data_IF_410097870912
#
_entry.id   IF_410097870912
#
_cell.length_a   1.000
_cell.length_b   1.000
_cell.length_c   1.000
_cell.angle_alpha   90.00
_cell.angle_beta   90.00
_cell.angle_gamma   90.00
#
_symmetry.space_group_name_H-M   'P 1'
#
loop_
_entity.id
_entity.type
_entity.pdbx_description
1 polymer ?
#
# COMPACT_ATOMS: atom_id res chain seq x y z
N UNK A 1 26.52 7.10 -3.08
CA UNK A 1 26.45 7.15 -2.01
C UNK A 1 26.45 5.82 -1.37
N UNK A 2 25.19 5.14 -1.80
CA UNK A 2 24.03 3.75 -1.26
C UNK A 2 25.27 2.96 -1.94
N UNK A 3 26.21 2.77 -3.54
CA UNK A 3 26.75 1.66 -4.02
C UNK A 3 27.69 1.35 -2.79
N UNK A 4 28.67 2.14 -2.25
CA UNK A 4 29.94 1.64 -0.98
C UNK A 4 29.19 1.54 0.18
N UNK A 5 28.04 1.99 0.59
CA UNK A 5 27.11 1.60 1.85
C UNK A 5 26.80 -0.17 1.77
N UNK A 6 26.18 -0.55 0.53
CA UNK A 6 25.63 -1.89 0.05
C UNK A 6 23.82 -1.20 -0.02
N UNK A 7 23.56 -0.54 0.12
CA UNK A 7 22.22 -0.16 0.53
C UNK A 7 21.84 -0.13 -1.37
N UNK A 8 22.61 0.21 -2.47
CA UNK A 8 21.93 0.51 -3.88
C UNK A 8 23.07 -0.36 -4.55
N UNK A 9 22.32 -1.23 -5.54
CA UNK A 9 23.19 -2.25 -6.40
C UNK A 9 23.52 -1.38 -7.59
N UNK A 10 24.90 -1.75 -8.65
CA UNK A 10 24.97 -0.80 -9.83
C UNK A 10 24.27 -0.47 -10.75
N UNK A 11 23.75 -1.51 -10.77
CA UNK A 11 22.30 -1.51 -11.87
C UNK A 11 20.81 -0.51 -11.76
N UNK A 12 21.08 -0.54 -10.16
CA UNK A 12 19.67 0.52 -9.75
C UNK A 12 20.26 2.27 -10.18
N UNK A 13 21.75 2.46 -9.89
CA UNK A 13 21.71 3.87 -10.02
C UNK A 13 21.07 4.38 -11.26
N UNK A 14 20.91 4.40 -12.32
CA UNK A 14 20.43 5.03 -13.47
C UNK A 14 19.30 5.39 -13.23
N UNK A 15 18.29 4.53 -12.56
CA UNK A 15 16.81 4.44 -12.25
C UNK A 15 16.57 5.64 -11.28
N UNK A 16 17.67 5.93 -10.26
CA UNK A 16 17.41 6.67 -9.35
C UNK A 16 18.22 8.33 -9.31
N UNK A 17 18.78 8.25 -10.59
CA UNK A 17 19.03 9.70 -11.21
C UNK A 17 18.01 10.75 -11.32
N UNK A 18 18.13 11.68 -11.05
CA UNK A 18 17.03 13.02 -10.64
C UNK A 18 15.97 12.32 -9.18
N UNK A 19 16.20 11.25 -8.69
CA UNK A 19 15.18 11.21 -7.52
C UNK A 19 15.62 11.81 -6.13
N UNK A 20 14.82 12.30 -5.30
CA UNK A 20 15.19 12.75 -3.87
C UNK A 20 15.65 11.31 -3.29
N UNK A 21 16.52 12.01 -2.47
CA UNK A 21 17.41 11.05 -1.52
C UNK A 21 17.32 11.28 0.14
N UNK A 22 17.15 10.60 0.94
CA UNK A 22 17.71 11.06 2.33
C UNK A 22 18.90 10.47 2.62
N UNK A 23 19.77 11.61 3.14
CA UNK A 23 20.84 11.74 3.87
C UNK A 23 21.50 12.05 4.94
N UNK A 24 22.38 11.51 5.86
CA UNK A 24 22.92 12.40 6.86
C UNK A 24 24.57 12.87 6.02
N UNK A 25 25.11 13.69 6.75
CA UNK A 25 26.39 14.59 6.54
C UNK A 25 26.91 14.13 7.79
N UNK A 26 28.09 13.16 7.20
CA UNK A 26 29.22 12.76 8.07
C UNK A 26 30.13 13.66 8.20
N UNK A 27 30.40 14.65 7.22
CA UNK A 27 31.85 15.16 7.68
C UNK A 27 32.00 15.55 6.02
N UNK A 28 33.12 16.39 5.98
CA UNK A 28 33.89 17.06 4.95
C UNK A 28 35.33 16.46 4.61
N UNK A 29 35.59 16.19 3.29
CA UNK A 29 36.87 15.55 2.85
C UNK A 29 36.99 17.12 1.82
N UNK A 30 38.40 16.68 1.26
CA UNK A 30 38.98 17.46 0.04
C UNK A 30 39.84 16.29 -0.80
N UNK A 31 39.36 17.12 -2.04
CA UNK A 31 39.87 16.25 -3.05
C UNK A 31 41.24 16.16 -3.87
N UNK A 32 41.41 15.40 -4.24
CA UNK A 32 43.17 15.52 -5.33
C UNK A 32 43.49 16.93 -5.47
N UNK A 33 42.57 17.97 -5.96
CA UNK A 33 42.69 19.29 -6.14
C UNK A 33 42.71 20.35 -5.24
N UNK A 34 42.16 19.38 -4.01
CA UNK A 34 42.20 20.80 -2.44
C UNK A 34 40.48 20.92 -2.64
N UNK A 35 39.41 20.75 -2.89
CA UNK A 35 38.35 21.26 -3.19
C UNK A 35 37.01 20.67 -2.26
N UNK A 36 36.82 21.10 -0.88
CA UNK A 36 36.19 20.54 -0.14
C UNK A 36 34.59 19.90 -0.78
N UNK A 37 34.31 18.53 -0.05
CA UNK A 37 33.36 18.10 -0.55
C UNK A 37 32.80 17.54 0.93
N UNK A 38 31.46 17.18 1.05
CA UNK A 38 30.83 16.86 2.09
C UNK A 38 30.40 15.11 1.99
N UNK A 39 30.32 14.24 2.76
CA UNK A 39 30.78 12.87 2.67
C UNK A 39 29.01 12.73 3.45
N UNK A 40 28.63 11.94 2.48
CA UNK A 40 27.18 11.50 2.63
C UNK A 40 26.88 10.11 3.33
N UNK A 41 26.19 9.64 4.08
CA UNK A 41 25.76 8.55 4.53
C UNK A 41 24.06 8.56 4.27
N UNK A 42 23.63 7.63 3.11
CA UNK A 42 22.17 6.97 3.16
C UNK A 42 21.69 5.72 3.77
N UNK A 43 22.72 5.13 4.38
CA UNK A 43 22.36 4.12 5.50
C UNK A 43 22.14 4.55 6.26
N UNK A 44 22.95 5.45 7.39
CA UNK A 44 22.92 5.95 8.38
C UNK A 44 21.67 6.93 8.42
N UNK A 45 21.11 7.61 7.36
CA UNK A 45 19.72 8.12 7.66
C UNK A 45 18.45 7.11 7.62
N UNK A 46 18.47 6.20 6.47
CA UNK A 46 17.53 4.88 6.59
C UNK A 46 17.49 4.53 8.07
N UNK A 47 18.65 4.14 8.91
CA UNK A 47 18.92 3.83 9.94
C UNK A 47 17.95 4.58 11.21
N UNK A 48 18.60 5.90 11.55
CA UNK A 48 17.83 6.42 12.33
C UNK A 48 16.62 6.76 11.66
N UNK A 49 15.59 6.69 10.60
CA UNK A 49 14.37 6.77 10.39
C UNK A 49 13.58 5.74 11.15
N UNK A 50 14.79 4.53 10.58
CA UNK A 50 13.97 3.33 11.05
C UNK A 50 13.75 2.94 12.48
N UNK A 51 14.52 3.69 13.42
CA UNK A 51 15.28 3.41 14.75
C UNK A 51 13.85 4.40 15.15
N UNK A 52 13.89 5.70 14.65
CA UNK A 52 12.78 6.81 15.49
C UNK A 52 11.19 6.29 14.78
N UNK A 53 10.46 5.21 13.74
CA UNK A 53 9.69 4.21 14.05
C UNK A 53 9.29 3.63 14.97
N UNK A 54 10.36 2.66 15.06
CA UNK A 54 10.61 1.76 15.94
C UNK A 54 10.78 1.93 17.22
N UNK A 55 10.75 3.16 17.81
CA UNK A 55 10.65 3.99 19.16
C UNK A 55 9.46 4.26 19.33
N UNK A 56 8.91 4.97 18.57
CA UNK A 56 7.65 5.71 18.81
C UNK A 56 6.36 5.38 17.93
N UNK A 57 6.35 4.29 17.65
CA UNK A 57 5.38 3.37 17.14
C UNK A 57 5.23 2.05 17.13
N UNK A 58 4.00 1.40 17.51
CA UNK A 58 3.69 0.21 17.61
C UNK A 58 2.80 -0.72 16.95
N UNK A 59 2.41 -1.55 16.55
CA UNK A 59 1.41 -2.27 16.15
C UNK A 59 -0.03 -2.12 16.54
N UNK A 60 -0.86 -1.69 15.62
CA UNK A 60 -2.15 -0.76 15.36
C UNK A 60 -1.69 0.83 14.96
N UNK A 61 -1.10 1.50 14.89
CA UNK A 61 -0.58 2.94 15.22
C UNK A 61 -0.57 2.88 13.41
N UNK A 62 -1.43 4.66 12.95
CA UNK A 62 -1.23 4.59 11.57
C UNK A 62 0.17 5.34 11.26
N UNK A 63 1.02 5.55 9.97
CA UNK A 63 1.97 5.70 9.23
C UNK A 63 1.42 6.04 8.21
N UNK A 64 1.94 7.38 7.62
CA UNK A 64 2.31 7.21 6.03
C UNK A 64 3.12 6.68 5.19
N UNK A 65 2.90 6.41 4.42
CA UNK A 65 3.50 5.37 3.44
C UNK A 65 3.22 5.90 1.75
N UNK A 66 4.18 5.51 0.95
CA UNK A 66 4.13 5.61 -0.40
C UNK A 66 4.74 4.46 -1.37
N UNK A 67 3.36 4.13 -2.37
CA UNK A 67 3.49 3.06 -2.95
C UNK A 67 4.95 3.03 -4.15
N UNK A 68 5.56 2.12 -3.51
CA UNK A 68 6.85 2.01 -4.70
C UNK A 68 7.10 1.29 -5.48
N UNK A 69 6.34 -0.19 -5.09
CA UNK A 69 6.73 -1.15 -6.50
C UNK A 69 4.72 -1.93 -5.92
N UNK A 70 4.19 -2.59 -7.09
CA UNK A 70 2.92 -3.50 -6.71
C UNK A 70 3.54 -5.03 -7.44
N UNK A 71 3.53 -5.83 -6.63
CA UNK A 71 3.33 -7.04 -7.38
C UNK A 71 2.17 -7.97 -6.78
N UNK A 72 1.75 -9.02 -7.32
CA UNK A 72 0.47 -9.66 -7.49
C UNK A 72 0.56 -10.16 -5.69
N UNK A 73 1.21 -10.74 -4.75
CA UNK A 73 1.02 -10.77 -3.36
C UNK A 73 1.27 -9.69 -2.01
N UNK A 74 1.35 -8.33 -3.25
CA UNK A 74 1.43 -7.15 -2.39
C UNK A 74 1.81 -5.78 -2.63
N UNK A 75 1.85 -5.05 -2.16
CA UNK A 75 2.66 -3.48 -2.43
C UNK A 75 3.77 -3.49 -1.72
N UNK A 76 4.60 -2.70 -2.10
CA UNK A 76 5.81 -2.35 -1.21
C UNK A 76 5.64 -0.97 -1.02
N UNK A 77 6.07 -0.02 0.27
CA UNK A 77 5.53 0.89 0.29
C UNK A 77 6.98 1.48 1.14
N UNK A 78 7.27 2.45 0.65
CA UNK A 78 8.33 3.62 1.26
C UNK A 78 7.31 4.06 2.68
N UNK A 79 8.19 3.77 4.08
CA UNK A 79 7.52 4.52 5.11
C UNK A 79 8.60 5.81 5.74
N UNK A 80 9.55 6.16 5.08
CA UNK A 80 9.77 7.36 5.03
C UNK A 80 11.60 6.89 5.18
N UNK A 81 12.75 7.91 4.41
CA UNK A 81 13.79 7.95 4.18
C UNK A 81 14.24 6.20 3.00
N UNK A 82 13.40 5.80 2.07
CA UNK A 82 13.83 4.49 1.66
C UNK A 82 13.79 3.72 2.46
N UNK A 83 12.74 3.74 3.82
CA UNK A 83 13.02 1.96 4.42
C UNK A 83 11.20 1.37 3.40
N UNK A 84 11.37 0.35 3.09
CA UNK A 84 10.24 -0.72 2.72
C UNK A 84 9.49 -1.23 3.61
N UNK A 85 8.42 -1.01 3.69
CA UNK A 85 7.65 -1.94 4.12
C UNK A 85 6.66 -2.58 3.28
N UNK A 86 6.44 -3.69 3.56
CA UNK A 86 5.24 -4.57 3.07
C UNK A 86 3.80 -4.91 3.40
N UNK A 87 2.63 -3.88 2.05
CA UNK A 87 1.41 -4.37 2.48
C UNK A 87 0.75 -5.34 1.83
N UNK A 88 0.80 -7.04 2.11
CA UNK A 88 -0.23 -7.63 1.65
C UNK A 88 -1.31 -7.62 0.86
N UNK A 89 -1.91 -8.50 -0.32
CA UNK A 89 -2.87 -8.26 -0.42
C UNK A 89 -3.73 -8.62 -0.10
N UNK A 90 -4.13 -9.06 1.00
CA UNK A 90 -5.10 -9.19 1.68
C UNK A 90 -5.37 -8.46 3.01
N UNK A 91 -4.39 -7.57 3.03
CA UNK A 91 -4.45 -6.37 3.72
C UNK A 91 -4.59 -5.07 3.53
N UNK A 92 -4.91 -5.00 1.63
CA UNK A 92 -5.54 -3.67 1.39
C UNK A 92 -6.88 -3.58 1.31
N UNK A 93 -8.05 -4.41 1.28
CA UNK A 93 -9.20 -4.11 1.71
C UNK A 93 -9.84 -5.57 2.23
N UNK A 94 -11.18 -5.85 2.55
CA UNK A 94 -11.63 -6.79 3.08
C UNK A 94 -12.52 -7.19 1.71
N UNK A 95 -12.81 -6.60 0.25
CA UNK A 95 -12.95 -6.90 -0.53
C UNK A 95 -12.25 -7.73 -1.53
N UNK A 96 -12.07 -9.08 -1.82
CA UNK A 96 -11.36 -9.68 -2.43
C UNK A 96 -10.84 -8.79 -4.18
N UNK A 97 -9.82 -8.89 -4.15
CA UNK A 97 -9.17 -8.28 -5.45
C UNK A 97 -8.03 -9.30 -5.92
N UNK A 98 -7.56 -8.98 -6.71
CA UNK A 98 -7.16 -9.46 -7.65
C UNK A 98 -5.65 -9.83 -8.38
N UNK A 99 -5.29 -8.31 -7.72
CA UNK A 99 -3.95 -7.72 -8.02
C UNK A 99 -3.71 -6.12 -7.26
N UNK A 100 -3.11 -6.09 -6.44
CA UNK A 100 -2.87 -4.38 -5.87
C UNK A 100 -3.39 -3.30 -6.81
N UNK A 101 -2.75 -3.49 -8.41
CA UNK A 101 -3.70 -2.17 -8.94
C UNK A 101 -4.99 -1.65 -9.27
N UNK A 102 -6.02 -2.92 -8.71
CA UNK A 102 -7.16 -2.32 -8.27
C UNK A 102 -7.12 -1.33 -7.62
N UNK A 103 -6.42 -1.09 -7.04
CA UNK A 103 -6.69 -0.06 -5.72
C UNK A 103 -5.90 1.47 -5.46
N UNK A 104 -4.12 0.65 -6.18
CA UNK A 104 -2.80 1.71 -5.78
C UNK A 104 -2.33 1.86 -7.53
N UNK A 105 -1.63 3.03 -7.39
CA UNK A 105 -0.87 2.95 -8.25
C UNK A 105 0.60 3.30 -7.94
N UNK A 106 1.62 3.32 -8.62
CA UNK A 106 2.93 3.59 -8.16
C UNK A 106 3.10 4.61 -7.84
N UNK A 107 3.45 5.90 -7.09
CA UNK A 107 3.95 6.66 -6.47
C UNK A 107 2.21 7.22 -5.41
N UNK A 108 1.23 6.70 -5.08
CA UNK A 108 0.47 6.69 -4.23
C UNK A 108 1.00 7.50 -2.58
N UNK A 109 0.27 7.66 -2.30
CA UNK A 109 0.88 8.66 -0.85
C UNK A 109 -0.61 7.64 -0.04
N UNK A 110 -0.35 7.08 0.74
CA UNK A 110 -1.55 6.11 1.83
C UNK A 110 -1.17 6.55 2.96
N UNK A 111 -2.19 6.14 3.83
CA UNK A 111 -2.15 6.24 5.34
C UNK A 111 -2.14 4.49 5.41
N UNK A 112 -1.65 3.74 6.46
CA UNK A 112 -1.60 2.81 6.59
C UNK A 112 -1.60 2.67 8.23
N UNK A 113 -1.83 1.32 8.87
CA UNK A 113 -1.69 0.77 10.03
C UNK A 113 -0.63 0.03 10.03
N UNK A 114 0.28 -0.26 11.07
CA UNK A 114 1.60 -1.27 11.64
C UNK A 114 0.93 -1.76 11.86
N UNK A 115 1.13 -3.15 11.17
CA UNK A 115 0.37 -4.58 11.43
C UNK A 115 0.84 -5.57 12.82
N UNK A 116 2.30 -5.50 12.21
CA UNK A 116 3.29 -6.12 12.86
C UNK A 116 4.54 -5.87 12.59
N UNK A 117 5.62 -5.91 13.66
CA UNK A 117 7.03 -5.53 13.05
C UNK A 117 7.42 -6.94 13.61
N UNK A 118 8.53 -7.47 12.57
CA UNK A 118 9.24 -8.47 12.63
C UNK A 118 10.57 -8.52 13.79
N UNK A 119 10.91 -9.70 14.25
CA UNK A 119 12.49 -10.12 14.91
C UNK A 119 13.55 -9.31 14.17
N UNK A 120 13.40 -9.15 12.78
CA UNK A 120 14.59 -8.51 11.47
C UNK A 120 14.06 -6.90 11.57
N UNK A 121 12.96 -6.21 12.24
CA UNK A 121 12.55 -5.31 12.04
C UNK A 121 11.69 -5.02 10.94
N UNK A 122 11.68 -5.79 10.15
CA UNK A 122 10.71 -5.27 9.00
C UNK A 122 9.18 -5.07 9.04
N UNK A 123 8.67 -4.16 8.76
CA UNK A 123 7.48 -3.64 9.14
C UNK A 123 5.98 -4.40 8.41
N UNK A 124 5.19 -4.75 8.95
CA UNK A 124 4.04 -5.93 7.50
C UNK A 124 2.85 -4.63 8.03
N UNK A 125 2.05 -3.92 6.81
CA UNK A 125 1.33 -2.66 7.04
C UNK A 125 -0.59 -3.51 6.61
N UNK A 126 -1.20 -2.86 6.77
CA UNK A 126 -2.71 -3.26 6.23
C UNK A 126 -3.54 -1.86 6.61
N UNK A 127 -4.32 -1.59 5.41
CA UNK A 127 -4.55 -0.72 4.89
C UNK A 127 -6.45 -1.09 5.12
N UNK A 128 -7.08 -2.01 5.22
CA UNK A 128 -8.15 -2.45 5.09
C UNK A 128 -8.60 -1.76 6.25
N UNK A 129 -8.25 -1.78 7.49
CA UNK A 129 -9.10 -1.05 8.72
C UNK A 129 -9.29 0.34 8.91
N UNK A 130 -8.65 0.95 7.91
CA UNK A 130 -8.97 2.35 7.51
C UNK A 130 -10.21 2.69 6.58
N UNK A 131 -10.76 1.74 5.76
CA UNK A 131 -11.64 1.57 5.17
C UNK A 131 -13.24 1.51 5.51
N UNK A 132 -12.83 1.98 6.88
CA UNK A 132 -14.40 1.41 7.74
C UNK A 132 -14.77 0.33 7.87
N UNK A 133 -16.08 -0.01 9.25
CA UNK A 133 -16.23 -1.30 9.05
C UNK A 133 -17.06 -1.66 8.21
N UNK A 134 -17.76 -3.33 8.07
CA UNK A 134 -19.20 -3.44 7.22
C UNK A 134 -20.18 -2.44 7.60
N UNK A 135 -20.90 -2.42 9.05
CA UNK A 135 -21.58 -1.35 9.24
C UNK A 135 -21.45 -0.01 8.86
N UNK A 136 -20.44 0.67 8.90
CA UNK A 136 -19.84 1.68 8.47
C UNK A 136 -20.01 2.09 6.61
N UNK A 137 -19.88 0.76 6.03
CA UNK A 137 -19.80 1.17 4.37
C UNK A 137 -20.93 0.79 4.28
N UNK A 138 -22.33 -0.09 4.93
CA UNK A 138 -23.22 -0.28 4.40
C UNK A 138 -24.39 0.56 4.73
N UNK A 139 -24.21 1.52 5.79
CA UNK A 139 -25.04 2.59 6.03
C UNK A 139 -25.33 3.68 5.55
N UNK A 140 -24.34 3.86 4.43
CA UNK A 140 -24.52 4.67 2.89
C UNK A 140 -25.56 3.82 2.04
N UNK A 141 -25.97 2.61 1.96
CA UNK A 141 -26.63 2.42 0.96
C UNK A 141 -28.41 1.53 1.91
N UNK A 142 -29.41 1.63 1.04
CA UNK A 142 -30.62 1.76 1.35
C UNK A 142 -31.27 0.14 0.05
N UNK A 143 -32.29 -0.50 1.36
CA UNK A 143 -32.80 -1.79 0.22
C UNK A 143 -33.92 -0.74 -0.83
N UNK A 144 -33.95 -1.43 -1.69
CA UNK A 144 -34.35 -0.60 -3.11
C UNK A 144 -33.98 0.52 -3.93
N UNK A 145 -32.45 0.78 -3.18
CA UNK A 145 -31.81 1.91 -4.22
C UNK A 145 -30.92 0.80 -5.53
N UNK A 146 -31.04 1.69 -6.07
CA UNK A 146 -30.06 1.30 -7.39
C UNK A 146 -28.59 2.09 -7.54
N UNK A 147 -27.54 1.06 -7.69
CA UNK A 147 -26.31 1.58 -7.23
C UNK A 147 -25.23 1.67 -8.12
N UNK A 148 -24.15 2.24 -8.54
CA UNK A 148 -23.16 1.16 -8.94
C UNK A 148 -22.15 0.47 -8.31
N UNK A 149 -21.60 -0.41 -9.23
CA UNK A 149 -20.48 -1.32 -8.49
C UNK A 149 -19.25 -1.59 -9.48
N UNK A 150 -18.51 -2.47 -9.23
CA UNK A 150 -17.29 -2.89 -10.09
C UNK A 150 -17.44 -4.60 -9.86
N UNK A 151 -17.16 -5.26 -10.79
CA UNK A 151 -17.35 -6.48 -10.86
C UNK A 151 -16.26 -6.99 -10.42
N UNK A 152 -15.96 -7.98 -9.17
CA UNK A 152 -14.94 -8.46 -8.75
C UNK A 152 -14.58 -10.07 -9.27
N UNK A 153 -15.58 -10.52 -9.10
CA UNK A 153 -15.58 -12.31 -9.44
C UNK A 153 -16.83 -12.59 -10.16
N UNK A 154 -16.98 -13.73 -11.18
CA UNK A 154 -18.08 -13.95 -11.67
C UNK A 154 -18.13 -15.11 -11.09
N UNK A 155 -18.84 -15.82 -10.40
CA UNK A 155 -18.73 -17.20 -9.94
C UNK A 155 -19.89 -18.14 -10.51
N UNK A 156 -20.38 -19.70 -10.82
CA UNK A 156 -21.21 -20.70 -11.34
C UNK A 156 -22.90 -20.04 -10.61
N UNK A 157 -22.58 -19.66 -9.12
CA UNK A 157 -24.00 -19.34 -8.14
C UNK A 157 -24.32 -17.80 -7.73
N UNK A 158 -22.89 -16.79 -8.92
CA UNK A 158 -23.36 -15.35 -8.56
C UNK A 158 -22.19 -14.64 -8.93
N UNK A 159 -22.17 -13.22 -9.27
CA UNK A 159 -21.74 -11.95 -9.11
C UNK A 159 -20.85 -11.28 -8.33
N UNK A 160 -19.92 -11.32 -7.85
CA UNK A 160 -19.41 -10.85 -6.60
C UNK A 160 -19.43 -8.92 -7.08
N UNK A 161 -20.21 -8.07 -6.83
CA UNK A 161 -19.81 -7.01 -7.34
C UNK A 161 -19.81 -6.23 -5.95
N UNK A 162 -18.53 -4.97 -6.04
CA UNK A 162 -18.32 -4.18 -4.75
C UNK A 162 -18.63 -3.00 -4.99
N UNK A 163 -19.28 -2.72 -3.93
CA UNK A 163 -20.17 -1.19 -4.03
C UNK A 163 -19.40 0.26 -3.40
N UNK A 164 -18.11 -0.59 -2.36
CA UNK A 164 -17.57 0.27 -1.63
C UNK A 164 -16.08 -0.84 -1.56
N UNK A 165 -15.26 0.01 -1.13
CA UNK A 165 -13.62 -0.79 -1.03
C UNK A 165 -13.55 -1.93 -0.20
N UNK A 166 -14.39 -2.09 1.29
CA UNK A 166 -14.92 -2.94 1.94
C UNK A 166 -16.40 -3.33 2.10
N UNK A 167 -16.90 -3.36 1.09
CA UNK A 167 -18.43 -3.76 0.71
C UNK A 167 -18.14 -3.94 -0.76
N UNK A 168 -18.81 -5.80 -0.57
CA UNK A 168 -19.26 -6.46 -1.68
C UNK A 168 -20.84 -7.11 -1.82
N UNK A 169 -21.35 -6.59 -2.87
CA UNK A 169 -22.54 -7.82 -2.76
C UNK A 169 -22.49 -8.59 -3.77
N UNK A 170 -23.43 -9.89 -3.42
CA UNK A 170 -23.73 -10.53 -4.11
C UNK A 170 -24.78 -10.89 -5.45
N UNK A 171 -24.73 -10.62 -6.64
CA UNK A 171 -26.16 -10.87 -7.67
C UNK A 171 -25.96 -11.57 -7.92
N UNK A 172 -27.01 -12.31 -8.65
CA UNK A 172 -27.62 -13.31 -9.76
C UNK A 172 -26.25 -13.16 -11.05
N UNK A 173 -26.53 -14.59 -11.11
CA UNK A 173 -25.71 -14.92 -12.14
C UNK A 173 -26.20 -14.44 -13.93
N UNK A 174 -25.25 -13.32 -14.33
CA UNK A 174 -25.67 -13.07 -15.47
C UNK A 174 -24.28 -13.50 -17.09
N UNK A 175 -25.01 -13.72 -17.81
CA UNK A 175 -24.21 -13.91 -18.72
C UNK A 175 -23.57 -12.43 -19.43
N UNK A 176 -22.35 -12.83 -20.14
CA UNK A 176 -21.60 -11.11 -20.48
C UNK A 176 -21.03 -10.35 -19.35
N UNK A 177 -20.86 -10.91 -18.39
CA UNK A 177 -20.55 -10.24 -17.60
C UNK A 177 -19.28 -10.62 -16.86
N UNK A 178 -17.83 -9.85 -16.85
CA UNK A 178 -16.71 -9.56 -16.56
C UNK A 178 -16.40 -9.00 -15.69
N UNK A 179 -14.76 -9.60 -15.02
CA UNK A 179 -14.20 -9.09 -13.40
C UNK A 179 -13.60 -7.84 -14.23
N UNK A 180 -13.68 -7.02 -13.42
CA UNK A 180 -13.13 -5.26 -13.88
C UNK A 180 -14.81 -4.34 -14.43
N UNK A 181 -15.41 -5.18 -14.69
CA UNK A 181 -16.62 -4.51 -15.33
C UNK A 181 -17.19 -3.56 -14.50
N UNK A 182 -17.66 -1.92 -14.79
CA UNK A 182 -18.43 -1.15 -13.67
C UNK A 182 -20.09 -2.01 -14.69
N UNK A 183 -20.82 -2.37 -13.53
CA UNK A 183 -22.17 -2.65 -13.34
C UNK A 183 -23.06 -1.62 -12.31
N UNK A 184 -24.49 -1.27 -12.99
CA UNK A 184 -25.34 -0.94 -12.47
C UNK A 184 -26.23 -2.05 -11.15
N UNK A 185 -26.23 -1.80 -10.07
CA UNK A 185 -26.99 -2.21 -9.65
C UNK A 185 -28.47 -2.88 -8.41
N UNK A 186 -29.29 -3.47 -8.53
CA UNK A 186 -30.73 -2.42 -7.15
C UNK A 186 -30.21 -3.69 -6.33
N UNK A 187 -30.55 -2.97 -5.19
CA UNK A 187 -29.81 -3.52 -3.95
C UNK A 187 -30.92 -4.38 -3.45
N UNK A 188 -31.64 -5.78 -3.57
CA UNK A 188 -32.73 -6.43 -3.20
C UNK A 188 -33.52 -6.59 -1.71
N UNK A 189 -31.92 -6.64 -1.10
CA UNK A 189 -31.67 -6.88 0.17
C UNK A 189 -30.32 -6.82 0.99
N UNK A 190 -30.44 -6.51 2.53
CA UNK A 190 -29.01 -5.93 3.24
C UNK A 190 -29.10 -7.22 4.27
N UNK A 191 -27.95 -7.71 4.33
CA UNK A 191 -28.27 -8.76 5.39
C UNK A 191 -27.20 -8.33 6.19
N UNK A 192 -27.11 -8.34 7.41
CA UNK A 192 -26.04 -8.21 8.49
C UNK A 192 -25.14 -8.95 8.51
N UNK A 193 -23.89 -9.39 8.79
CA UNK A 193 -23.33 -10.51 8.90
C UNK A 193 -22.60 -11.45 8.29
N UNK A 194 -22.99 -10.74 6.64
CA UNK A 194 -22.67 -12.19 5.48
C UNK A 194 -21.54 -11.20 4.93
#
# INVERSE_FOLDING_TARGET
IGIKEGTTRDIALISRVGRSVSFVVKGFNYDSKGKKYAVLSRKEAQQRCLDYILSSKVPGDIINARVTHLESFGAFCDIGCGNIALLPIDAISVSRISHPKDRFVVGDKIRAIIKSIDKDNKITLSHKELLGSWNQNVANFSQGETVSGVVRSVEDYGIFVELAPNLAGLAEPKENVKPGQAVSVFIKSIIPDK
#
